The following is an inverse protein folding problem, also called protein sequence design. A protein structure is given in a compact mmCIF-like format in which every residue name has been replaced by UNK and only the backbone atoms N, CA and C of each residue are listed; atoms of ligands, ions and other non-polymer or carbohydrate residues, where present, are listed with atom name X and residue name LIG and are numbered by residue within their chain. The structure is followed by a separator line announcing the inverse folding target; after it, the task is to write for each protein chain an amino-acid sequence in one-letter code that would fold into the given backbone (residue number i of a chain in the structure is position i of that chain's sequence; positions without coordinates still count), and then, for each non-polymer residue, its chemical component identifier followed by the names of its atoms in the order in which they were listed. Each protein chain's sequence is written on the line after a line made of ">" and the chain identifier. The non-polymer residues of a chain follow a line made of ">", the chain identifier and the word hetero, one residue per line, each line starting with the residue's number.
data_IF_194522377960
#
_entry.id   IF_194522377960
#
_cell.length_a   1.000
_cell.length_b   1.000
_cell.length_c   1.000
_cell.angle_alpha   90.00
_cell.angle_beta   90.00
_cell.angle_gamma   90.00
#
_symmetry.space_group_name_H-M   'P 1'
#
loop_
_entity.id
_entity.type
_entity.pdbx_description
1 polymer ?
#
# COMPACT_ATOMS: atom_id res chain seq x y z
N UNK A 1 10.35 9.57 -2.21
CA UNK A 1 9.45 8.87 -1.46
C UNK A 1 7.96 9.00 -2.31
N UNK A 2 7.06 10.20 -2.14
CA UNK A 2 6.22 10.37 -2.83
C UNK A 2 5.89 9.92 -4.37
N UNK A 3 6.73 10.30 -5.53
CA UNK A 3 6.81 9.60 -6.56
C UNK A 3 7.12 7.95 -6.91
N UNK A 4 8.22 7.32 -6.04
CA UNK A 4 7.88 6.44 -5.71
C UNK A 4 7.03 5.45 -5.31
N UNK A 5 6.23 5.61 -4.80
CA UNK A 5 4.59 5.22 -3.80
C UNK A 5 3.49 5.69 -5.15
N UNK A 6 4.00 6.67 -6.00
CA UNK A 6 3.02 6.09 -7.27
C UNK A 6 3.13 5.85 -8.04
N UNK A 7 4.78 5.27 -8.05
CA UNK A 7 5.11 4.46 -9.19
C UNK A 7 4.50 2.97 -8.75
N UNK A 8 4.52 2.67 -7.66
CA UNK A 8 4.13 1.38 -6.88
C UNK A 8 2.81 1.02 -6.61
N UNK A 9 1.99 2.09 -6.30
CA UNK A 9 0.66 1.72 -6.47
C UNK A 9 -0.12 1.40 -7.68
N UNK A 10 0.41 2.40 -8.59
CA UNK A 10 -0.09 2.10 -10.31
C UNK A 10 1.06 0.71 -10.67
N UNK A 11 1.61 0.17 -10.41
CA UNK A 11 2.50 -0.91 -10.57
C UNK A 11 1.24 -2.35 -9.95
N UNK A 12 0.66 -1.98 -8.62
CA UNK A 12 0.06 -3.13 -7.94
C UNK A 12 -1.79 -2.77 -8.45
N UNK A 13 -1.70 -2.28 -9.23
CA UNK A 13 -3.44 -1.57 -9.75
C UNK A 13 -3.37 -1.84 -10.86
N UNK A 14 -2.34 -2.25 -11.88
CA UNK A 14 -2.57 -2.88 -13.05
C UNK A 14 -2.58 -4.77 -12.80
N UNK A 15 -2.20 -4.68 -11.35
CA UNK A 15 -2.92 -6.57 -11.18
C UNK A 15 -4.50 -6.39 -11.34
N UNK A 16 -4.62 -7.64 -12.18
CA UNK A 16 -6.33 -8.01 -12.15
C UNK A 16 -7.44 -7.22 -10.86
N UNK A 17 -8.77 -7.58 -11.15
CA UNK A 17 -9.69 -7.10 -10.50
C UNK A 17 -9.64 -7.74 -9.30
N UNK A 18 -9.03 -9.10 -8.72
CA UNK A 18 -8.45 -9.61 -7.94
C UNK A 18 -7.17 -9.64 -8.01
N UNK A 19 -6.92 -9.54 -6.30
CA UNK A 19 -5.58 -9.57 -6.11
C UNK A 19 -4.84 -10.51 -6.17
N UNK A 20 -3.62 -11.03 -7.25
CA UNK A 20 -3.37 -12.67 -6.98
C UNK A 20 -2.42 -12.57 -5.63
N UNK A 21 -2.80 -14.28 -5.02
CA UNK A 21 -2.37 -14.56 -3.80
C UNK A 21 -1.36 -15.63 -4.09
N UNK A 22 -0.12 -15.46 -3.00
CA UNK A 22 0.61 -16.89 -3.17
C UNK A 22 0.80 -17.32 -1.76
N UNK A 23 0.67 -18.51 -1.38
CA UNK A 23 0.19 -19.20 -0.48
C UNK A 23 2.14 -18.85 0.47
N UNK A 24 1.72 -18.98 1.82
CA UNK A 24 3.10 -18.64 2.98
C UNK A 24 3.29 -20.25 3.13
N UNK A 25 4.53 -20.68 2.79
CA UNK A 25 5.19 -21.90 3.47
C UNK A 25 5.15 -22.25 4.50
N UNK A 26 5.13 -20.95 5.54
CA UNK A 26 5.40 -21.61 6.85
C UNK A 26 4.20 -20.31 7.38
N UNK A 27 3.00 -20.56 7.88
CA UNK A 27 2.14 -19.99 8.22
C UNK A 27 2.42 -19.00 9.21
N UNK A 28 2.30 -17.20 9.29
CA UNK A 28 2.63 -16.59 10.33
C UNK A 28 1.07 -16.78 11.21
N UNK A 29 1.53 -16.32 12.63
CA UNK A 29 0.30 -16.05 13.27
C UNK A 29 0.41 -15.38 14.37
N UNK A 30 -0.63 -14.90 14.41
CA UNK A 30 -0.53 -13.35 15.92
C UNK A 30 -1.69 -13.14 16.74
N UNK A 31 -1.19 -12.66 17.89
CA UNK A 31 -2.73 -12.62 18.61
C UNK A 31 -3.42 -11.57 17.84
N UNK A 32 -4.47 -11.84 18.64
CA UNK A 32 -5.84 -10.83 17.59
C UNK A 32 -6.78 -10.70 18.70
N UNK A 33 -7.38 -9.76 18.58
CA UNK A 33 -8.65 -9.48 19.61
C UNK A 33 -9.49 -9.92 19.17
N UNK A 34 -10.97 -9.67 19.71
CA UNK A 34 -12.18 -10.65 19.75
C UNK A 34 -12.56 -10.15 18.42
N UNK A 35 -12.53 -9.05 18.38
CA UNK A 35 -13.45 -8.01 16.94
C UNK A 35 -12.52 -8.92 15.99
N UNK A 36 -10.94 -8.86 16.02
CA UNK A 36 -10.37 -9.00 14.83
C UNK A 36 -10.45 -10.23 14.38
N UNK A 37 -11.29 -11.34 15.51
CA UNK A 37 -11.92 -12.25 15.01
C UNK A 37 -12.84 -12.81 14.23
N UNK A 38 -13.53 -11.95 15.02
CA UNK A 38 -14.90 -11.40 14.13
C UNK A 38 -14.97 -11.02 12.38
N UNK A 39 -14.03 -10.12 12.63
CA UNK A 39 -13.33 -9.53 10.97
C UNK A 39 -13.07 -10.60 10.35
N UNK A 40 -12.72 -11.41 10.63
CA UNK A 40 -11.96 -12.98 9.98
C UNK A 40 -12.74 -13.04 9.37
N UNK A 41 -14.39 -13.64 9.75
CA UNK A 41 -15.14 -14.86 10.12
C UNK A 41 -16.55 -13.71 8.81
N UNK A 42 -16.35 -12.78 9.40
CA UNK A 42 -17.36 -11.70 8.54
C UNK A 42 -17.32 -11.62 7.41
N UNK A 43 -15.66 -10.91 7.02
CA UNK A 43 -14.97 -10.19 5.84
C UNK A 43 -14.45 -11.03 5.12
N UNK A 44 -14.64 -12.97 5.22
CA UNK A 44 -13.48 -13.68 4.39
C UNK A 44 -13.54 -13.77 2.92
N UNK A 45 -14.27 -13.70 2.26
CA UNK A 45 -14.51 -12.98 1.03
C UNK A 45 -13.64 -11.46 0.61
N UNK A 46 -14.05 -10.85 1.02
CA UNK A 46 -13.59 -9.53 1.21
C UNK A 46 -12.05 -9.69 1.31
N UNK A 47 -11.62 -10.74 2.38
CA UNK A 47 -9.91 -10.60 2.58
C UNK A 47 -9.24 -11.76 1.57
N UNK A 48 -10.33 -12.48 1.03
CA UNK A 48 -9.65 -13.05 -0.35
C UNK A 48 -9.64 -12.88 -1.80
N UNK A 49 -10.52 -11.33 -1.66
CA UNK A 49 -10.49 -10.52 -2.85
C UNK A 49 -9.15 -9.45 -2.67
N UNK A 50 -8.65 -9.36 -1.29
CA UNK A 50 -7.42 -8.64 -1.20
C UNK A 50 -6.11 -9.24 -1.07
N UNK A 51 -6.78 -10.66 -1.75
CA UNK A 51 -5.11 -11.61 -1.73
C UNK A 51 -4.99 -12.10 -0.32
N UNK A 52 -5.64 -11.90 0.94
CA UNK A 52 -5.71 -12.33 1.72
C UNK A 52 -5.43 -13.70 2.14
N UNK A 53 -5.47 -15.13 2.76
CA UNK A 53 -6.11 -16.14 3.24
C UNK A 53 -5.55 -16.00 4.52
N UNK A 54 -6.84 -15.71 5.51
CA UNK A 54 -7.00 -15.50 7.00
C UNK A 54 -7.16 -16.80 7.77
N UNK A 55 -7.12 -17.13 8.39
CA UNK A 55 -7.60 -18.48 9.44
C UNK A 55 -7.71 -18.03 10.62
N UNK A 56 -8.96 -18.80 11.26
CA UNK A 56 -8.98 -18.87 12.97
C UNK A 56 -7.66 -19.67 13.67
N UNK A 57 -6.45 -19.55 14.52
CA UNK A 57 -5.23 -19.98 14.85
C UNK A 57 -5.46 -20.88 16.22
N UNK A 58 -6.79 -20.13 16.70
CA UNK A 58 -6.62 -20.78 17.89
C UNK A 58 -7.80 -19.70 18.87
N UNK A 59 -7.98 -19.89 19.80
CA UNK A 59 -9.14 -18.77 20.98
C UNK A 59 -8.47 -17.45 20.92
N UNK A 60 -7.32 -16.95 20.63
CA UNK A 60 -6.90 -15.56 20.44
C UNK A 60 -6.09 -15.16 19.33
N UNK A 61 -5.83 -15.89 18.19
CA UNK A 61 -4.79 -16.24 17.25
C UNK A 61 -5.57 -16.35 15.83
N UNK A 62 -4.68 -15.18 14.83
CA UNK A 62 -5.31 -15.73 13.42
C UNK A 62 -4.40 -15.93 12.96
N UNK A 63 -4.36 -16.79 11.79
CA UNK A 63 -3.19 -17.54 11.04
C UNK A 63 -3.39 -17.25 9.93
N UNK A 64 -1.86 -16.51 9.30
CA UNK A 64 -2.09 -16.44 8.16
C UNK A 64 -1.46 -17.02 6.90
N UNK A 65 -2.52 -17.77 6.16
CA UNK A 65 -1.76 -18.89 5.09
C UNK A 65 -1.26 -18.22 3.77
N UNK A 66 -2.12 -17.32 3.67
CA UNK A 66 -2.03 -16.75 2.10
C UNK A 66 -2.01 -15.02 2.06
N UNK A 67 -0.91 -14.41 1.21
CA UNK A 67 -0.84 -12.94 0.99
C UNK A 67 -0.77 -12.95 -0.42
N UNK A 68 -0.93 -11.55 -0.96
CA UNK A 68 -0.73 -10.70 -1.89
C UNK A 68 1.02 -11.29 -2.54
N UNK A 69 0.70 -11.58 -4.24
CA UNK A 69 2.21 -12.25 -4.43
C UNK A 69 2.96 -10.85 -4.66
N UNK A 70 2.58 -9.57 -4.72
CA UNK A 70 3.29 -7.90 -5.08
C UNK A 70 4.27 -7.67 -3.19
N UNK A 71 3.27 -8.00 -2.22
CA UNK A 71 3.81 -7.99 -0.97
C UNK A 71 4.64 -8.89 -0.68
N UNK A 72 5.98 -7.79 0.18
CA UNK A 72 6.65 -8.89 0.34
C UNK A 72 6.08 -9.60 2.27
N UNK A 73 6.34 -10.88 1.51
CA UNK A 73 5.33 -11.89 3.28
C UNK A 73 6.49 -11.01 4.85
N UNK A 74 7.59 -10.36 4.75
CA UNK A 74 7.48 -10.05 5.70
C UNK A 74 6.95 -8.71 6.38
N UNK A 75 6.19 -8.14 5.08
CA UNK A 75 5.22 -6.91 5.64
C UNK A 75 3.65 -7.10 5.07
N UNK A 76 3.37 -8.67 5.23
CA UNK A 76 1.84 -8.93 5.20
C UNK A 76 0.75 -8.74 5.93
N UNK A 77 1.56 -9.04 7.32
CA UNK A 77 0.69 -8.91 8.25
C UNK A 77 0.55 -7.88 8.80
N UNK A 78 1.44 -6.80 8.61
CA UNK A 78 1.25 -4.91 8.90
C UNK A 78 0.70 -4.54 8.20
N UNK A 79 0.18 -4.94 6.86
CA UNK A 79 -0.95 -4.79 5.68
C UNK A 79 -2.06 -5.35 6.25
N UNK A 80 -2.58 -6.65 6.57
CA UNK A 80 -3.66 -7.09 6.87
C UNK A 80 -3.83 -6.10 8.44
N UNK A 81 -2.97 -5.82 9.33
CA UNK A 81 -3.45 -5.36 10.36
C UNK A 81 -3.97 -3.63 10.19
N UNK A 82 -3.34 -3.01 8.87
CA UNK A 82 -3.78 -1.87 8.66
C UNK A 82 -5.26 -2.13 8.00
N UNK A 83 -5.20 -3.39 7.70
CA UNK A 83 -7.19 -3.43 6.59
C UNK A 83 -8.00 -3.82 7.66
N UNK A 84 -7.37 -4.40 9.01
CA UNK A 84 -9.05 -4.95 9.81
C UNK A 84 -8.83 -2.78 10.61
N UNK A 85 -7.95 -1.98 11.27
CA UNK A 85 -7.84 -0.96 11.19
C UNK A 85 -8.98 -0.22 10.61
N UNK A 86 -8.45 -0.52 9.42
CA UNK A 86 -9.63 0.50 7.99
C UNK A 86 -11.22 0.23 8.33
N UNK A 87 -11.30 -1.22 8.38
CA UNK A 87 -12.28 -1.99 8.86
C UNK A 87 -13.08 -1.65 9.74
N UNK A 88 -12.64 -1.83 10.71
CA UNK A 88 -13.25 -1.39 12.58
C UNK A 88 -13.35 0.08 12.33
N UNK A 89 -12.65 1.22 11.80
CA UNK A 89 -12.99 2.42 11.84
C UNK A 89 -13.99 3.29 10.64
N UNK A 90 -14.50 2.66 9.70
CA UNK A 90 -15.23 2.70 8.42
C UNK A 90 -16.18 1.97 8.36
N UNK A 91 -17.43 2.19 8.62
CA UNK A 91 -18.58 1.76 8.67
C UNK A 91 -18.97 1.07 6.99
N UNK A 92 -19.05 -0.08 6.90
CA UNK A 92 -18.86 -0.64 5.60
C UNK A 92 -18.42 0.36 4.25
N UNK A 93 -16.79 -0.10 4.26
CA UNK A 93 -16.35 0.65 3.59
C UNK A 93 -16.63 -0.28 1.86
N UNK A 94 -16.92 0.50 1.05
CA UNK A 94 -17.00 -0.02 -0.44
C UNK A 94 -15.54 -1.48 -0.72
N UNK A 95 -15.85 -2.55 -1.42
CA UNK A 95 -14.76 -3.10 -1.91
C UNK A 95 -13.18 -2.39 -2.65
N UNK A 96 -13.97 -1.59 -3.25
CA UNK A 96 -12.90 -0.44 -4.43
C UNK A 96 -12.09 0.30 -3.14
N UNK A 97 -12.72 1.01 -2.32
CA UNK A 97 -12.46 1.90 -1.19
C UNK A 97 -11.30 0.99 -0.32
N UNK A 98 -11.74 0.23 -0.10
CA UNK A 98 -10.49 -1.17 1.02
C UNK A 98 -9.69 -1.21 0.37
N UNK A 99 -9.72 -1.82 -0.80
CA UNK A 99 -8.68 -2.07 -1.98
C UNK A 99 -7.93 -1.28 -2.34
N UNK A 100 -8.08 -0.02 -2.52
CA UNK A 100 -7.07 1.40 -3.11
C UNK A 100 -6.28 1.36 -1.53
N UNK A 101 -7.11 1.88 -0.24
CA UNK A 101 -6.66 2.10 0.37
C UNK A 101 -5.17 0.87 1.17
N UNK A 102 -5.59 -0.29 1.18
CA UNK A 102 -4.47 -1.35 1.37
C UNK A 102 -3.59 -0.77 0.07
N UNK A 103 -3.97 -1.24 -0.78
CA UNK A 103 -2.78 -0.80 -2.34
C UNK A 103 -1.98 0.70 -1.88
N UNK A 104 -2.53 1.63 -1.69
CA UNK A 104 -1.82 3.09 -0.92
C UNK A 104 -1.11 2.76 0.37
N UNK A 105 -1.24 2.12 1.50
CA UNK A 105 -0.28 1.58 1.82
C UNK A 105 0.91 0.74 1.71
N UNK A 106 0.41 -0.58 1.38
CA UNK A 106 1.52 -0.98 0.89
C UNK A 106 2.27 -0.47 0.05
N UNK A 107 2.11 0.54 -0.60
CA UNK A 107 3.10 1.29 -1.53
C UNK A 107 3.68 1.55 -1.11
N UNK A 108 3.21 2.69 0.06
CA UNK A 108 4.29 3.33 1.06
C UNK A 108 4.89 2.82 1.69
N UNK A 109 4.18 1.27 2.40
CA UNK A 109 5.49 0.86 2.73
C UNK A 109 7.15 0.10 2.51
N UNK A 110 6.88 -0.01 0.74
CA UNK A 110 7.64 -0.34 -0.30
C UNK A 110 8.55 0.85 -0.72
N UNK A 111 7.77 2.06 -0.51
CA UNK A 111 8.44 3.27 -0.96
C UNK A 111 10.11 3.33 -0.69
N UNK A 112 10.77 4.22 -1.33
CA UNK A 112 12.40 4.73 -0.55
C UNK A 112 11.88 5.66 0.07
N UNK A 113 12.89 5.46 1.15
CA UNK A 113 12.81 6.25 2.46
C UNK A 113 13.69 7.19 1.86
N UNK A 114 13.53 8.39 3.38
CA UNK A 114 14.69 9.83 3.12
C UNK A 114 15.82 9.39 3.76
N UNK A 115 17.29 9.55 3.05
CA UNK A 115 18.42 9.25 3.45
C UNK A 115 18.83 7.93 2.48
N UNK A 116 18.01 7.27 1.73
CA UNK A 116 18.55 6.28 1.04
C UNK A 116 19.08 6.90 -0.17
N UNK A 117 20.27 6.81 -0.64
CA UNK A 117 21.09 6.66 -1.67
C UNK A 117 20.82 6.41 -2.92
N UNK A 118 20.02 6.90 -4.09
CA UNK A 118 20.23 6.36 -5.02
C UNK A 118 21.35 6.33 -6.38
N UNK A 119 21.57 5.76 -7.02
CA UNK A 119 22.39 6.14 -8.57
C UNK A 119 21.56 7.10 -9.43
N UNK A 120 22.56 7.79 -10.01
CA UNK A 120 22.10 8.36 -11.63
C UNK A 120 20.66 6.86 -12.21
N UNK A 121 21.37 6.02 -12.48
CA UNK A 121 20.24 4.87 -13.06
C UNK A 121 18.80 4.99 -12.57
N UNK A 122 18.91 4.75 -10.85
CA UNK A 122 17.96 4.49 -10.34
C UNK A 122 16.78 5.73 -10.55
N UNK A 123 17.84 6.99 -10.12
CA UNK A 123 16.79 8.02 -10.22
C UNK A 123 16.03 8.48 -11.44
N UNK A 124 16.79 8.15 -12.85
CA UNK A 124 16.11 8.23 -14.07
C UNK A 124 15.59 7.56 -14.24
N UNK A 125 15.41 5.92 -13.76
CA UNK A 125 14.31 5.03 -13.84
C UNK A 125 13.43 5.33 -13.11
N UNK A 126 13.66 5.71 -11.94
CA UNK A 126 11.72 6.05 -11.25
C UNK A 126 11.44 7.48 -11.76
N UNK A 127 12.10 8.39 -12.13
CA UNK A 127 11.63 9.66 -13.20
C UNK A 127 10.87 9.32 -14.21
N UNK A 128 11.59 7.97 -15.52
CA UNK A 128 11.10 7.57 -16.22
C UNK A 128 9.19 7.02 -15.78
N UNK A 129 9.49 6.25 -15.24
CA UNK A 129 8.08 5.17 -14.08
C UNK A 129 7.13 6.35 -13.76
N UNK A 130 7.35 7.73 -13.69
CA UNK A 130 6.61 8.28 -12.60
C UNK A 130 5.60 8.86 -13.37
N UNK A 131 6.82 9.33 -14.64
CA UNK A 131 5.52 10.08 -15.64
C UNK A 131 5.10 9.21 -17.13
N UNK A 132 5.12 7.55 -16.81
CA UNK A 132 4.19 6.31 -17.33
C UNK A 132 3.39 6.32 -16.02
N UNK A 133 2.91 6.73 -15.11
CA UNK A 133 1.63 6.44 -14.41
C UNK A 133 0.74 7.65 -14.74
N UNK A 134 -0.85 6.99 -14.65
CA UNK A 134 -2.13 7.87 -14.95
C UNK A 134 -1.80 9.51 -14.15
N UNK A 135 -1.44 9.16 -12.99
CA UNK A 135 -1.36 10.23 -12.02
C UNK A 135 -0.18 10.74 -12.00
N UNK A 136 0.98 11.38 -12.74
CA UNK A 136 2.68 11.84 -12.10
C UNK A 136 2.59 12.71 -10.78
N UNK A 137 1.09 13.46 -10.93
CA UNK A 137 1.69 15.02 -10.02
C UNK A 137 1.14 14.73 -8.66
N UNK A 138 0.98 13.54 -8.15
CA UNK A 138 -0.07 13.12 -6.58
C UNK A 138 0.48 12.13 -6.33
N UNK A 139 0.69 11.85 -4.99
CA UNK A 139 0.63 10.32 -4.73
C UNK A 139 -0.69 9.82 -4.48
N UNK A 140 -0.70 8.17 -3.93
CA UNK A 140 -2.14 7.81 -3.52
C UNK A 140 -2.80 8.43 -2.43
N UNK A 141 -1.66 8.94 -1.72
CA UNK A 141 -1.98 9.98 -0.26
C UNK A 141 -2.51 11.39 -0.49
N UNK A 142 -2.58 12.21 -2.18
CA UNK A 142 -2.61 13.37 -1.96
C UNK A 142 -1.68 13.97 -2.14
N UNK A 143 -0.09 13.69 -1.52
CA UNK A 143 0.66 14.25 -1.25
C UNK A 143 1.22 14.82 -3.16
N UNK A 144 1.69 16.11 -3.28
CA UNK A 144 2.30 16.42 -4.72
C UNK A 144 4.15 15.24 -4.69
N UNK A 145 4.09 14.91 -6.12
CA UNK A 145 5.14 14.52 -6.24
C UNK A 145 6.27 15.03 -7.19
N UNK A 146 5.83 16.27 -7.82
CA UNK A 146 6.11 17.62 -8.66
C UNK A 146 5.60 18.57 -8.26
N UNK A 147 6.45 19.37 -7.83
CA UNK A 147 6.38 20.96 -7.37
C UNK A 147 6.92 21.72 -8.89
N UNK A 148 6.58 22.63 -9.10
CA UNK A 148 6.73 23.49 -10.19
C UNK A 148 6.96 24.93 -9.90
N UNK A 149 7.83 25.91 -10.24
CA UNK A 149 7.85 26.94 -9.95
C UNK A 149 8.60 27.70 -11.10
N UNK A 150 7.81 28.57 -11.19
CA UNK A 150 8.32 30.35 -12.02
C UNK A 150 9.57 30.63 -11.81
N UNK A 151 10.38 31.01 -12.75
CA UNK A 151 11.51 31.76 -12.09
C UNK A 151 11.28 33.23 -11.02
N UNK A 152 9.85 33.84 -11.47
CA UNK A 152 9.69 34.59 -10.40
C UNK A 152 8.98 34.58 -8.67
N UNK A 153 8.58 33.33 -8.93
CA UNK A 153 7.93 32.83 -7.56
C UNK A 153 9.63 32.36 -6.94
N UNK A 154 10.38 31.88 -7.90
CA UNK A 154 11.75 31.23 -7.44
C UNK A 154 12.72 32.47 -6.87
N UNK A 155 12.14 33.43 -7.73
CA UNK A 155 12.99 34.55 -7.00
C UNK A 155 12.82 35.45 -6.02
N UNK A 156 11.36 35.42 -5.96
CA UNK A 156 10.56 35.47 -4.80
C UNK A 156 10.82 35.14 -3.68
N UNK A 157 11.12 34.03 -3.49
CA UNK A 157 11.41 32.63 -2.08
C UNK A 157 13.12 33.44 -1.77
N UNK A 158 13.75 33.50 -3.13
CA UNK A 158 15.35 34.31 -2.35
C UNK A 158 15.22 36.09 -2.08
N UNK A 159 14.07 36.30 -1.93
CA UNK A 159 14.34 38.29 -1.72
C UNK A 159 14.15 38.94 -2.97
N UNK A 160 14.48 38.44 -4.35
CA UNK A 160 15.27 38.97 -5.62
C UNK A 160 13.85 39.50 -6.17
N UNK A 161 13.59 40.90 -6.33
CA UNK A 161 12.56 41.30 -7.10
C UNK A 161 12.68 41.42 -8.29
#
# INVERSE_FOLDING_TARGET
>A
HAAHERVRYDKLCKSSESIPMQSILVPQYSEATDDEMNLVEEERETLLDLGFDVELGGPTKIKLVGAPVDLVESKAFEILQYVFSYLHDHQQPTKAQLRHEMLAYASCRGAIKAGHNLNMYQMTTLIEDLFSTEKPYVCPHGRPTIIKFTPDELGKLFLRS
#
